data_IF_881357726141
#
_entry.id   IF_881357726141
#
_cell.length_a   1.000
_cell.length_b   1.000
_cell.length_c   1.000
_cell.angle_alpha   90.00
_cell.angle_beta   90.00
_cell.angle_gamma   90.00
#
_symmetry.space_group_name_H-M   'P 1'
#
loop_
_entity.id
_entity.type
_entity.pdbx_description
1 polymer ?
#
# COMPACT_ATOMS: atom_id res chain seq x y z
N UNK A 1 15.38 11.83 -23.14
CA UNK A 1 15.53 12.47 -22.12
C UNK A 1 13.73 12.21 -21.75
N UNK A 2 13.47 10.96 -21.21
CA UNK A 2 12.34 10.50 -20.73
C UNK A 2 11.45 11.18 -19.17
N UNK A 3 10.69 11.48 -19.29
CA UNK A 3 9.82 12.37 -18.18
C UNK A 3 10.43 11.49 -17.09
N UNK A 4 11.29 12.30 -15.92
CA UNK A 4 11.85 11.73 -14.97
C UNK A 4 10.75 11.59 -13.77
N UNK A 5 9.69 11.51 -13.94
CA UNK A 5 8.70 11.39 -13.12
C UNK A 5 9.19 10.64 -11.35
N UNK A 6 10.51 10.35 -11.15
CA UNK A 6 10.84 9.51 -9.89
C UNK A 6 11.82 10.19 -9.19
N UNK A 7 12.45 11.27 -9.47
CA UNK A 7 13.94 12.15 -9.80
C UNK A 7 13.95 12.27 -7.95
N UNK A 8 13.07 12.07 -7.41
CA UNK A 8 13.21 12.58 -5.94
C UNK A 8 12.49 12.10 -4.97
N UNK A 9 11.93 10.91 -5.13
CA UNK A 9 10.94 10.21 -4.28
C UNK A 9 11.42 8.48 -3.79
N UNK A 10 11.98 8.68 -3.04
CA UNK A 10 12.79 7.50 -2.57
C UNK A 10 11.58 7.08 -0.91
N UNK A 11 11.30 5.95 -1.08
CA UNK A 11 11.08 4.86 0.03
C UNK A 11 11.95 4.88 1.24
N UNK A 12 11.90 5.45 2.52
CA UNK A 12 12.80 4.88 3.65
C UNK A 12 12.18 3.55 3.66
N UNK A 13 13.10 2.89 4.28
CA UNK A 13 13.10 1.38 4.59
C UNK A 13 11.93 1.25 6.29
N UNK A 14 11.96 2.05 7.09
CA UNK A 14 10.92 2.19 8.09
C UNK A 14 9.79 2.90 7.57
N UNK A 15 9.44 3.61 6.70
CA UNK A 15 8.56 3.87 5.97
C UNK A 15 7.63 2.94 5.42
N UNK A 16 8.55 2.29 4.32
CA UNK A 16 7.72 1.15 3.56
C UNK A 16 7.56 -0.43 4.43
N UNK A 17 8.16 -0.06 5.80
CA UNK A 17 7.75 -1.02 6.30
C UNK A 17 6.54 -0.91 7.04
N UNK A 18 6.26 0.48 7.07
CA UNK A 18 4.66 0.80 7.98
C UNK A 18 3.77 0.81 7.19
N UNK A 19 4.00 1.20 5.82
CA UNK A 19 2.97 0.89 4.48
C UNK A 19 3.12 -1.00 3.80
N UNK A 20 4.18 -1.75 4.36
CA UNK A 20 3.58 -2.69 4.10
C UNK A 20 2.61 -3.38 5.13
N UNK A 21 2.99 -2.97 6.69
CA UNK A 21 1.92 -3.70 8.17
C UNK A 21 0.48 -3.00 7.44
N UNK A 22 0.57 -1.47 7.25
CA UNK A 22 -0.85 -0.78 6.95
C UNK A 22 -1.52 -1.61 5.48
N UNK A 23 -0.62 -2.09 4.20
CA UNK A 23 -1.45 -3.11 3.65
C UNK A 23 -1.78 -4.55 4.08
N UNK A 24 -0.94 -5.59 4.84
CA UNK A 24 -1.33 -6.31 5.66
C UNK A 24 -2.64 -6.15 6.00
N UNK A 25 -2.92 -5.04 7.46
CA UNK A 25 -3.88 -4.69 7.93
C UNK A 25 -5.51 -4.56 6.69
N UNK A 26 -4.69 -3.93 6.52
CA UNK A 26 -6.44 -3.49 5.24
C UNK A 26 -6.69 -4.40 4.52
N UNK A 27 -5.87 -5.62 4.33
CA UNK A 27 -5.98 -6.81 3.66
C UNK A 27 -6.98 -7.88 4.83
N UNK A 28 -6.44 -7.78 6.03
CA UNK A 28 -7.07 -8.42 7.15
C UNK A 28 -8.87 -8.02 7.41
N UNK A 29 -8.47 -6.54 7.40
CA UNK A 29 -10.04 -6.09 7.34
C UNK A 29 -10.80 -6.23 6.74
N UNK A 30 -10.28 -6.50 5.51
CA UNK A 30 -11.08 -6.94 4.03
C UNK A 30 -11.87 -8.27 4.54
N UNK A 31 -10.92 -9.10 4.65
CA UNK A 31 -11.37 -10.23 4.54
C UNK A 31 -12.33 -10.66 5.63
N UNK A 32 -11.86 -10.13 6.85
CA UNK A 32 -13.20 -9.99 7.66
C UNK A 32 -14.41 -9.28 7.43
N UNK A 33 -14.26 -8.46 6.90
CA UNK A 33 -15.82 -7.90 6.41
C UNK A 33 -16.35 -8.70 5.71
N UNK A 34 -15.39 -9.27 4.58
CA UNK A 34 -16.10 -10.05 3.43
C UNK A 34 -17.02 -11.17 3.92
N UNK A 35 -16.54 -11.70 4.76
CA UNK A 35 -16.79 -13.01 5.76
C UNK A 35 -17.73 -12.61 6.35
N UNK A 36 -17.93 -11.55 7.19
CA UNK A 36 -18.98 -11.33 8.19
C UNK A 36 -20.38 -10.68 7.31
N UNK A 37 -20.22 -10.66 5.88
CA UNK A 37 -21.30 -10.36 4.73
C UNK A 37 -21.42 -8.80 4.87
N UNK A 38 -20.15 -8.08 5.65
CA UNK A 38 -20.32 -6.42 6.26
C UNK A 38 -20.67 -5.80 4.91
N UNK A 39 -20.72 -4.29 5.17
CA UNK A 39 -21.27 -3.42 4.18
C UNK A 39 -20.22 -3.35 3.42
N UNK A 40 -20.98 -3.61 2.08
CA UNK A 40 -20.07 -3.25 0.24
C UNK A 40 -19.18 -2.12 0.45
N UNK A 41 -19.27 -1.28 1.23
CA UNK A 41 -18.65 0.24 0.56
C UNK A 41 -17.00 -0.10 1.95
N UNK A 42 -17.68 -1.24 2.67
CA UNK A 42 -16.09 -1.38 3.25
C UNK A 42 -14.79 -2.35 2.50
N UNK A 43 -15.50 -2.99 2.06
CA UNK A 43 -14.57 -4.00 1.19
C UNK A 43 -13.99 -3.11 -0.28
N UNK A 44 -14.74 -2.23 -0.53
CA UNK A 44 -14.01 -0.99 -1.68
C UNK A 44 -12.99 -0.29 -0.93
N UNK A 45 -12.97 0.63 0.40
CA UNK A 45 -12.31 0.73 1.46
C UNK A 45 -11.53 0.28 1.95
N UNK A 46 -11.03 -0.96 2.68
CA UNK A 46 -10.23 -1.90 2.75
C UNK A 46 -9.70 -2.31 1.58
N UNK A 47 -10.14 -2.67 0.87
CA UNK A 47 -9.44 -3.50 -0.54
C UNK A 47 -8.72 -2.20 -1.37
N UNK A 48 -8.80 -0.90 -1.77
CA UNK A 48 -8.72 0.06 -2.92
C UNK A 48 -7.58 0.40 -1.66
N UNK A 49 -7.22 0.76 -0.23
CA UNK A 49 -6.54 0.70 0.14
C UNK A 49 -5.28 0.18 0.67
N UNK A 50 -5.25 -1.23 0.26
CA UNK A 50 -4.25 -2.07 0.53
C UNK A 50 -3.87 -2.00 -1.08
N UNK A 51 -4.90 -2.00 -1.79
CA UNK A 51 -4.22 -1.74 -3.37
C UNK A 51 -2.97 -0.75 -3.59
N UNK A 52 -3.83 0.71 -3.25
CA UNK A 52 -2.80 1.47 -3.30
C UNK A 52 -1.23 1.52 -2.46
N UNK A 53 -1.37 0.92 -1.05
CA UNK A 53 0.25 0.61 -0.62
C UNK A 53 0.80 -0.38 -1.24
N UNK A 54 0.10 -1.26 -1.77
CA UNK A 54 1.09 -2.00 -2.75
C UNK A 54 1.27 -1.77 -3.74
N UNK A 55 0.51 -0.59 -4.54
CA UNK A 55 1.49 0.08 -5.74
C UNK A 55 2.73 0.75 -5.32
N UNK A 56 2.10 1.59 -4.34
CA UNK A 56 3.30 2.31 -3.95
C UNK A 56 4.51 1.45 -3.64
N UNK A 57 4.48 0.39 -3.03
CA UNK A 57 5.94 -0.02 -2.55
C UNK A 57 6.30 -0.96 -3.96
N UNK A 58 5.44 -1.23 -5.07
CA UNK A 58 6.20 -2.23 -6.39
C UNK A 58 6.82 -1.03 -6.98
N UNK A 59 6.30 0.23 -7.12
CA UNK A 59 6.84 0.98 -8.28
C UNK A 59 7.20 2.48 -7.08
N UNK A 60 7.73 3.07 -6.25
CA UNK A 60 8.39 3.71 -5.47
C UNK A 60 9.89 2.80 -4.81
N UNK A 61 10.86 3.41 -5.34
CA UNK A 61 12.20 2.73 -5.06
C UNK A 61 11.86 2.62 -3.70
N UNK A 62 13.14 1.75 -3.00
CA UNK A 62 13.59 2.01 -1.89
C UNK A 62 14.80 2.80 -1.44
N UNK A 63 14.78 3.80 -0.76
CA UNK A 63 16.73 4.17 0.08
C UNK A 63 17.42 2.58 -0.02
N UNK A 64 18.12 2.51 -0.81
CA UNK A 64 19.28 1.54 -0.02
C UNK A 64 20.24 2.63 0.70
N UNK A 65 20.46 2.62 2.00
CA UNK A 65 21.53 2.66 2.75
C UNK A 65 22.65 3.17 1.72
N UNK A 66 23.52 4.35 1.58
CA UNK A 66 24.63 4.52 1.10
C UNK A 66 25.61 4.31 2.46
#
# INVERSE_FOLDING_TARGET
MGPDFFSGSFLTPPVATAIFVLACLAGYRYRHVWKAEGPRWQLWLFGAAAAVALLVLAFVPLQTGG
#
